data_IF_171932454876
#
_entry.id   IF_171932454876
#
_cell.length_a   1.000
_cell.length_b   1.000
_cell.length_c   1.000
_cell.angle_alpha   90.00
_cell.angle_beta   90.00
_cell.angle_gamma   90.00
#
_symmetry.space_group_name_H-M   'P 1'
#
loop_
_entity.id
_entity.type
_entity.pdbx_description
1 polymer ?
#
# COMPACT_ATOMS: atom_id res chain seq x y z
N UNK A 1 9.80 0.47 4.36
CA UNK A 1 8.26 1.17 5.16
C UNK A 1 7.05 0.11 5.66
N UNK A 2 6.95 0.58 6.89
CA UNK A 2 6.05 -0.52 7.67
C UNK A 2 4.72 0.04 7.50
N UNK A 3 3.89 -0.11 7.00
CA UNK A 3 1.86 0.16 7.22
C UNK A 3 1.07 -0.84 7.28
N UNK A 4 0.08 -0.39 8.42
CA UNK A 4 -0.75 -1.41 9.05
C UNK A 4 -2.30 -0.46 8.52
N UNK A 5 -3.12 -1.68 7.93
CA UNK A 5 -4.59 -1.92 7.44
C UNK A 5 -5.33 -2.94 7.58
N UNK A 6 -6.40 -2.52 8.55
CA UNK A 6 -7.44 -3.50 9.12
C UNK A 6 -6.42 -4.86 10.29
N UNK A 7 -5.80 -4.19 10.97
CA UNK A 7 -5.09 -5.11 11.86
C UNK A 7 -3.73 -5.66 11.39
N UNK A 8 -3.59 -6.41 9.84
CA UNK A 8 -2.15 -6.44 9.15
C UNK A 8 -1.54 -5.39 8.94
N UNK A 9 -0.51 -6.35 9.47
CA UNK A 9 0.88 -4.92 9.05
C UNK A 9 1.94 -5.54 8.20
N UNK A 10 1.73 -4.76 7.31
CA UNK A 10 2.47 -5.67 5.63
C UNK A 10 4.40 -4.25 5.86
N UNK A 11 5.20 -5.28 5.20
CA UNK A 11 6.40 -4.24 5.26
C UNK A 11 6.53 -3.86 3.53
N UNK A 12 6.63 -2.67 3.34
CA UNK A 12 6.76 -2.27 1.82
C UNK A 12 8.55 -1.72 1.47
N UNK A 13 8.80 -2.91 0.69
CA UNK A 13 10.17 -2.66 -0.13
C UNK A 13 10.08 -1.64 -1.28
N UNK A 14 10.85 -0.05 -0.65
CA UNK A 14 10.81 1.13 -1.67
C UNK A 14 12.85 1.38 -1.38
N UNK A 15 12.81 2.29 -2.55
CA UNK A 15 13.79 2.72 -3.08
C UNK A 15 14.32 3.82 -2.19
N UNK A 16 13.31 5.05 -2.05
CA UNK A 16 13.56 6.22 -1.49
C UNK A 16 12.35 6.48 -0.85
N UNK A 17 12.61 7.33 0.28
CA UNK A 17 11.54 8.17 0.84
C UNK A 17 11.43 9.52 0.49
N UNK A 18 10.44 10.01 0.15
CA UNK A 18 10.51 11.44 -0.60
C UNK A 18 9.75 12.37 0.79
N UNK A 19 9.09 11.64 1.73
CA UNK A 19 8.43 12.25 2.69
C UNK A 19 6.70 12.62 2.40
N UNK A 20 6.24 13.26 3.71
CA UNK A 20 4.66 13.17 3.26
C UNK A 20 3.95 14.51 2.11
N UNK A 21 3.54 14.61 1.78
CA UNK A 21 2.75 15.93 0.54
C UNK A 21 1.13 15.65 0.29
N UNK A 22 0.34 16.14 0.07
CA UNK A 22 -0.95 16.58 0.17
C UNK A 22 -1.06 16.27 -1.64
N UNK A 23 -2.21 15.39 -2.27
CA UNK A 23 -2.10 15.45 -4.12
C UNK A 23 -3.67 15.32 -4.21
N UNK A 24 -4.22 15.87 -4.93
CA UNK A 24 -5.53 15.84 -5.86
C UNK A 24 -5.73 14.00 -6.61
N UNK A 25 -6.93 13.31 -5.25
CA UNK A 25 -6.98 11.80 -6.40
C UNK A 25 -8.04 11.74 -7.60
N UNK A 26 -7.33 11.00 -8.88
CA UNK A 26 -8.09 11.15 -9.62
C UNK A 26 -8.69 9.53 -9.10
N UNK A 27 -10.09 9.42 -9.70
CA UNK A 27 -10.33 7.97 -9.83
C UNK A 27 -10.08 7.40 -11.65
N UNK A 28 -9.68 6.06 -11.45
CA UNK A 28 -9.20 5.58 -13.04
C UNK A 28 -10.42 4.52 -13.11
N UNK A 29 -11.32 4.50 -12.42
CA UNK A 29 -12.71 3.72 -12.76
C UNK A 29 -13.32 4.24 -13.97
N UNK A 30 -13.40 5.39 -14.25
CA UNK A 30 -14.30 5.86 -15.86
C UNK A 30 -13.78 5.39 -16.99
N UNK A 31 -12.33 5.45 -17.06
CA UNK A 31 -12.03 4.80 -18.52
C UNK A 31 -10.68 4.08 -18.06
N UNK A 32 -10.88 3.46 -17.19
CA UNK A 32 -9.60 2.20 -16.96
C UNK A 32 -10.43 1.51 -16.23
N UNK A 33 -9.50 -0.20 -16.03
CA UNK A 33 -9.63 -1.21 -15.73
C UNK A 33 -9.23 -1.04 -14.34
N UNK A 34 -9.92 -1.42 -13.42
CA UNK A 34 -9.78 -1.85 -12.00
C UNK A 34 -8.75 -2.35 -12.18
N UNK A 35 -7.36 -1.92 -11.05
CA UNK A 35 -6.25 -2.47 -11.32
C UNK A 35 -5.93 -3.23 -9.67
N UNK A 36 -6.02 -4.71 -9.28
CA UNK A 36 -5.74 -4.54 -8.17
C UNK A 36 -4.51 -3.62 -7.33
N UNK A 37 -4.71 -3.78 -5.83
CA UNK A 37 -3.90 -2.97 -4.84
C UNK A 37 -3.75 -1.55 -5.47
N UNK A 38 -4.63 -0.85 -6.47
CA UNK A 38 -4.59 0.92 -6.97
C UNK A 38 -5.80 1.26 -6.50
N UNK A 39 -5.71 2.39 -5.68
CA UNK A 39 -7.00 3.51 -5.40
C UNK A 39 -7.14 4.17 -6.42
N UNK A 40 -6.30 4.90 -7.00
CA UNK A 40 -6.25 5.80 -8.00
C UNK A 40 -4.79 6.01 -8.75
N UNK A 41 -5.25 7.57 -8.91
CA UNK A 41 -3.69 7.97 -9.30
C UNK A 41 -3.46 9.89 -9.24
N UNK A 42 -2.76 10.47 -8.97
CA UNK A 42 -2.46 11.38 -9.14
C UNK A 42 -1.34 12.31 -10.43
N UNK A 43 -1.22 13.19 -10.67
CA UNK A 43 -0.36 13.83 -11.32
C UNK A 43 0.42 14.78 -10.28
N UNK A 44 2.09 15.02 -10.16
CA UNK A 44 3.00 15.56 -9.59
C UNK A 44 2.95 17.00 -10.32
N UNK A 45 3.68 18.07 -9.73
CA UNK A 45 3.99 19.07 -9.78
C UNK A 45 4.86 19.49 -11.28
N UNK A 46 5.66 18.03 -11.31
CA UNK A 46 6.63 17.99 -12.75
C UNK A 46 5.95 17.31 -14.09
N UNK A 47 4.55 16.67 -13.82
CA UNK A 47 3.55 16.13 -14.86
C UNK A 47 3.86 14.88 -14.56
N UNK A 48 4.49 14.41 -13.75
CA UNK A 48 4.49 12.82 -13.72
C UNK A 48 3.54 12.13 -13.15
N UNK A 49 2.93 10.94 -13.50
CA UNK A 49 1.67 9.97 -12.71
C UNK A 49 2.71 9.35 -11.86
N UNK A 50 1.75 9.27 -10.62
CA UNK A 50 2.04 9.08 -9.45
C UNK A 50 0.72 7.71 -9.00
N UNK A 51 0.85 6.47 -8.83
CA UNK A 51 -0.14 6.07 -8.82
C UNK A 51 -0.04 5.83 -6.60
N UNK A 52 -1.33 5.84 -6.69
CA UNK A 52 -1.85 5.43 -5.09
C UNK A 52 -2.22 4.17 -4.35
N UNK A 53 -1.57 3.35 -3.87
CA UNK A 53 -1.66 2.38 -3.48
C UNK A 53 -2.27 1.65 -2.57
N UNK A 54 -3.71 0.88 -2.63
CA UNK A 54 -4.60 0.19 -1.62
C UNK A 54 -3.42 -0.47 -0.64
N UNK A 55 -3.65 -0.11 0.20
CA UNK A 55 -2.66 -1.29 1.53
C UNK A 55 -3.51 -1.70 1.99
N UNK A 56 -4.85 -1.98 1.26
CA UNK A 56 -6.26 -2.74 2.79
C UNK A 56 -6.00 -3.96 1.61
N UNK A 57 -6.23 -3.93 0.64
CA UNK A 57 -5.64 -5.35 -0.79
C UNK A 57 -4.85 -5.30 -0.90
N UNK A 58 -3.48 -5.01 -0.69
CA UNK A 58 -1.76 -5.18 -0.65
C UNK A 58 -2.20 -6.30 0.34
N UNK A 59 -2.62 -5.85 1.79
CA UNK A 59 -2.69 -6.86 2.94
C UNK A 59 -3.20 -8.11 2.81
N UNK A 60 -4.18 -7.97 2.15
CA UNK A 60 -4.67 -9.26 1.72
C UNK A 60 -4.19 -9.91 1.14
N UNK A 61 -3.82 -9.97 -0.36
CA UNK A 61 -3.07 -10.61 -1.31
C UNK A 61 -2.06 -10.86 -0.21
N UNK A 62 -1.08 -10.60 0.20
CA UNK A 62 0.29 -10.91 1.16
C UNK A 62 0.00 -11.79 2.01
N UNK A 63 -1.69 -11.91 2.51
CA UNK A 63 -1.91 -13.01 3.62
C UNK A 63 -3.09 -13.70 3.59
N UNK A 64 -2.45 -15.14 3.07
CA UNK A 64 -3.02 -15.91 3.91
C UNK A 64 -3.02 -15.90 5.31
N UNK A 65 -3.50 -16.18 6.23
CA UNK A 65 -3.28 -16.41 7.83
C UNK A 65 -2.01 -16.94 8.17
N UNK A 66 -1.07 -15.88 8.16
CA UNK A 66 0.26 -15.95 8.47
C UNK A 66 0.18 -14.79 10.28
N UNK A 67 0.65 -15.97 10.53
CA UNK A 67 1.01 -15.97 12.58
C UNK A 67 1.02 -14.77 13.04
N UNK A 68 0.07 -14.36 13.94
CA UNK A 68 -0.04 -13.02 14.87
C UNK A 68 1.25 -12.83 15.54
N UNK A 69 1.60 -11.44 15.69
CA UNK A 69 2.92 -10.93 16.57
C UNK A 69 2.86 -12.05 17.84
N UNK A 70 2.26 -13.02 18.57
CA UNK A 70 2.85 -13.44 19.01
C UNK A 70 3.41 -14.86 18.66
N UNK A 71 3.29 -15.27 17.47
CA UNK A 71 3.61 -16.33 17.24
C UNK A 71 5.09 -15.82 15.98
N UNK A 72 5.58 -14.58 16.62
CA UNK A 72 7.10 -14.17 16.13
C UNK A 72 7.67 -13.89 17.44
N UNK A 73 7.03 -13.48 18.55
CA UNK A 73 7.48 -13.25 19.80
C UNK A 73 8.53 -14.82 20.16
N UNK A 74 7.80 -16.28 19.83
CA UNK A 74 7.80 -17.27 20.26
C UNK A 74 9.39 -17.97 19.49
N UNK A 75 9.62 -17.23 18.06
CA UNK A 75 10.47 -17.59 17.82
C UNK A 75 12.18 -16.94 18.29
N UNK A 76 11.78 -15.98 19.31
CA UNK A 76 13.19 -15.28 20.03
C UNK A 76 13.35 -15.98 20.63
N UNK A 77 12.53 -17.41 21.55
CA UNK A 77 13.15 -17.91 22.69
C UNK A 77 14.14 -18.83 22.36
#
# INVERSE_FOLDING_TARGET
MIVEASGSRVALLVDDLIGQQQFVVKNLETNYRKVDGLSGATILGDGQVALILDISTIARSNGGPRGSAAQMAAIAE
#
